data_IF_912335416244
#
_entry.id   IF_912335416244
#
_cell.length_a   1.000
_cell.length_b   1.000
_cell.length_c   1.000
_cell.angle_alpha   90.00
_cell.angle_beta   90.00
_cell.angle_gamma   90.00
#
_symmetry.space_group_name_H-M   'P 1'
#
loop_
_entity.id
_entity.type
_entity.pdbx_description
1 polymer ?
#
# COMPACT_ATOMS: atom_id res chain seq x y z
N UNK A 1 -5.04 7.37 8.74
CA UNK A 1 -4.81 6.28 8.06
C UNK A 1 -5.21 6.21 6.63
N UNK A 2 -4.53 6.06 5.69
CA UNK A 2 -4.19 5.83 4.10
C UNK A 2 -5.07 4.28 3.85
N UNK A 3 -5.42 4.60 2.25
CA UNK A 3 -5.91 3.34 1.78
C UNK A 3 -5.06 4.08 0.30
N UNK A 4 -3.88 3.14 -0.22
CA UNK A 4 -3.40 3.22 -1.17
C UNK A 4 -3.91 2.01 -2.29
N UNK A 5 -4.75 2.86 -3.40
CA UNK A 5 -5.32 2.01 -4.27
C UNK A 5 -3.88 2.62 -5.68
N UNK A 6 -3.34 1.27 -5.87
CA UNK A 6 -2.62 0.87 -6.82
C UNK A 6 -3.14 0.50 -8.04
N UNK A 7 -2.96 1.14 -9.34
CA UNK A 7 -3.43 0.40 -10.69
C UNK A 7 -1.93 0.53 -11.74
N UNK A 8 -2.30 -0.77 -12.13
CA UNK A 8 -1.72 -1.26 -13.15
C UNK A 8 -1.45 -0.43 -14.28
N UNK A 9 -0.41 0.53 -14.71
CA UNK A 9 -0.91 0.73 -16.13
C UNK A 9 -0.23 0.19 -17.35
N UNK A 10 1.14 -0.96 -16.90
CA UNK A 10 1.48 -1.76 -17.55
C UNK A 10 1.65 -3.37 -17.31
N UNK A 11 0.59 -4.42 -17.62
CA UNK A 11 1.06 -5.24 -16.95
C UNK A 11 2.06 -5.95 -18.01
N UNK A 12 2.60 -5.83 -19.10
CA UNK A 12 3.47 -6.37 -19.92
C UNK A 12 4.98 -7.07 -18.89
N UNK A 13 5.37 -6.07 -18.27
CA UNK A 13 6.28 -5.31 -17.43
C UNK A 13 6.08 -6.31 -16.40
N UNK A 14 4.87 -6.90 -15.68
CA UNK A 14 4.96 -7.33 -14.24
C UNK A 14 5.64 -9.01 -14.58
N UNK A 15 6.64 -9.10 -13.84
CA UNK A 15 7.65 -10.17 -13.88
C UNK A 15 7.35 -10.69 -12.63
N UNK A 16 7.84 -12.08 -12.21
CA UNK A 16 7.94 -12.91 -10.70
C UNK A 16 9.01 -11.83 -10.28
N UNK A 17 10.57 -11.38 -10.87
CA UNK A 17 11.14 -11.44 -10.38
C UNK A 17 11.04 -10.07 -9.66
N UNK A 18 10.16 -8.91 -10.34
CA UNK A 18 10.30 -7.89 -10.17
C UNK A 18 8.92 -7.86 -8.94
N UNK A 19 8.16 -8.66 -8.76
CA UNK A 19 7.23 -8.68 -7.43
C UNK A 19 8.00 -9.11 -6.54
N UNK A 20 8.74 -10.01 -6.64
CA UNK A 20 9.87 -9.90 -5.85
C UNK A 20 10.19 -8.98 -5.15
N UNK A 21 10.89 -8.37 -5.87
CA UNK A 21 11.74 -6.96 -5.26
C UNK A 21 10.68 -5.56 -5.10
N UNK A 22 9.32 -5.71 -5.48
CA UNK A 22 8.05 -4.67 -4.43
C UNK A 22 7.95 -4.94 -3.13
N UNK A 23 7.79 -6.65 -3.30
CA UNK A 23 7.39 -7.07 -1.84
C UNK A 23 8.68 -7.15 -0.99
N UNK A 24 9.71 -7.04 -1.18
CA UNK A 24 10.90 -7.36 -0.42
C UNK A 24 11.06 -5.65 0.06
N UNK A 25 10.93 -4.52 -1.16
CA UNK A 25 11.13 -3.05 -0.63
C UNK A 25 10.18 -2.74 0.35
N UNK A 26 8.75 -3.31 0.69
CA UNK A 26 8.06 -3.05 1.44
C UNK A 26 8.00 -3.61 2.79
N UNK A 27 8.94 -4.84 2.75
CA UNK A 27 8.98 -5.65 3.91
C UNK A 27 9.10 -5.55 5.36
N UNK A 28 10.31 -4.19 5.17
CA UNK A 28 10.46 -3.63 6.63
C UNK A 28 8.74 -2.72 7.23
N UNK A 29 8.36 -2.21 6.26
CA UNK A 29 6.82 -0.94 6.56
C UNK A 29 5.77 -1.93 7.31
N UNK A 30 6.06 -3.50 6.34
CA UNK A 30 4.65 -4.11 7.14
C UNK A 30 5.58 -4.68 8.63
N UNK A 31 7.06 -5.16 8.48
CA UNK A 31 7.34 -5.43 10.20
C UNK A 31 7.37 -3.81 11.36
N UNK A 32 7.58 -3.10 10.77
CA UNK A 32 7.45 -1.82 11.45
C UNK A 32 5.94 -1.67 11.87
N UNK A 33 4.79 -2.20 11.16
CA UNK A 33 3.96 -1.57 11.50
C UNK A 33 2.87 -0.16 10.72
N UNK A 34 3.92 -0.16 10.21
CA UNK A 34 3.62 1.31 8.87
C UNK A 34 2.90 1.25 7.66
N UNK A 35 2.96 -0.18 7.22
CA UNK A 35 2.56 -0.66 6.47
C UNK A 35 1.07 -2.00 7.16
N UNK A 36 -0.27 -2.02 7.04
CA UNK A 36 -0.94 -2.91 8.26
C UNK A 36 -1.17 -4.29 7.25
N UNK A 37 -1.74 -4.27 5.90
CA UNK A 37 -2.17 -5.57 5.36
C UNK A 37 -2.47 -4.52 3.59
N UNK A 38 -2.13 -5.22 2.62
CA UNK A 38 -2.81 -5.43 1.14
C UNK A 38 -3.18 -6.53 0.74
N UNK A 39 -2.89 -6.37 -0.66
CA UNK A 39 -2.83 -7.54 -1.13
C UNK A 39 -3.17 -7.23 -2.83
N UNK A 40 -3.90 -7.95 -4.12
CA UNK A 40 -4.12 -8.16 -5.71
C UNK A 40 -5.89 -7.05 -5.47
N UNK A 41 -5.89 -6.61 -6.64
CA UNK A 41 -7.38 -6.56 -6.81
C UNK A 41 -7.66 -8.26 -7.48
N UNK A 42 -8.83 -8.07 -7.33
CA UNK A 42 -9.79 -8.87 -8.17
C UNK A 42 -10.71 -8.70 -9.06
N UNK A 43 -10.68 -8.16 -10.43
CA UNK A 43 -9.71 -8.57 -11.69
C UNK A 43 -8.52 -8.00 -10.88
N UNK A 44 -7.41 -8.86 -11.57
CA UNK A 44 -6.14 -8.28 -11.22
C UNK A 44 -5.27 -7.06 -12.07
N UNK A 45 -5.52 -6.24 -11.73
CA UNK A 45 -6.02 -4.62 -12.10
C UNK A 45 -4.83 -3.75 -11.68
N UNK A 46 -4.24 -4.27 -10.42
CA UNK A 46 -3.16 -3.35 -9.71
C UNK A 46 -3.41 -4.21 -7.91
N UNK A 47 -3.38 -2.86 -7.15
CA UNK A 47 -3.07 -3.84 -5.43
C UNK A 47 -3.67 -2.86 -4.31
N UNK A 48 -4.11 -2.96 -3.26
CA UNK A 48 -4.85 -2.45 -2.27
C UNK A 48 -3.96 -1.89 -1.19
N UNK A 49 -3.10 -1.23 -0.65
CA UNK A 49 -2.69 -1.36 0.71
C UNK A 49 -3.31 -0.30 1.41
N UNK A 50 -3.01 -0.87 3.13
CA UNK A 50 -3.59 -0.14 4.10
C UNK A 50 -2.35 1.07 5.00
N UNK A 51 -2.27 1.89 5.12
CA UNK A 51 -0.91 2.33 5.97
C UNK A 51 -1.74 3.27 6.56
N UNK A 52 -0.61 3.35 8.02
CA UNK A 52 -0.53 3.80 8.89
C UNK A 52 0.45 4.68 9.32
N UNK A 53 1.24 4.88 8.20
CA UNK A 53 2.01 6.56 7.58
C UNK A 53 1.55 7.38 8.79
N UNK A 54 2.38 8.16 9.31
CA UNK A 54 2.46 9.62 10.15
C UNK A 54 1.85 10.74 9.49
N UNK A 55 2.19 10.60 7.71
CA UNK A 55 1.31 12.06 6.76
C UNK A 55 1.47 11.32 5.32
N UNK A 56 0.43 12.11 4.36
CA UNK A 56 0.97 11.44 3.15
C UNK A 56 1.93 11.62 2.63
N UNK A 57 2.74 12.79 2.96
CA UNK A 57 4.23 12.84 2.23
C UNK A 57 5.25 11.77 2.24
N UNK A 58 4.86 11.44 3.89
CA UNK A 58 5.86 9.82 4.02
C UNK A 58 5.45 8.85 3.45
N UNK A 59 4.35 8.48 3.13
CA UNK A 59 3.99 7.35 2.59
C UNK A 59 3.76 7.58 0.91
N UNK A 60 4.31 9.35 0.28
CA UNK A 60 4.56 9.25 -1.24
C UNK A 60 5.35 8.83 -1.21
N UNK A 61 6.81 9.60 -0.39
CA UNK A 61 8.21 9.37 -0.66
C UNK A 61 8.47 7.70 -0.48
N UNK A 62 7.63 6.88 0.23
CA UNK A 62 7.91 5.02 -0.13
C UNK A 62 7.09 4.66 -1.11
N UNK A 63 5.94 4.99 -1.77
CA UNK A 63 5.63 4.77 -2.74
C UNK A 63 6.50 5.05 -4.19
N UNK A 64 6.54 6.62 -4.60
CA UNK A 64 7.71 7.09 -5.43
C UNK A 64 9.02 5.86 -5.55
N UNK A 65 9.40 6.20 -4.43
CA UNK A 65 10.74 4.54 -4.34
C UNK A 65 9.99 3.21 -4.73
N UNK A 66 8.90 2.67 -5.03
CA UNK A 66 8.53 1.31 -5.21
C UNK A 66 8.68 1.37 -6.35
N UNK A 67 9.37 -0.63 -6.64
CA UNK A 67 9.96 -1.27 -7.66
C UNK A 67 8.70 -0.50 -8.96
N UNK A 68 7.92 -1.15 -8.79
CA UNK A 68 6.19 -1.19 -9.35
C UNK A 68 6.51 0.13 -9.71
N UNK A 69 6.60 1.37 -9.30
CA UNK A 69 6.28 3.09 -9.64
C UNK A 69 7.22 3.62 -10.60
N UNK A 70 8.76 2.81 -10.05
CA UNK A 70 10.01 3.56 -10.90
C UNK A 70 10.07 2.83 -12.13
N UNK A 71 9.23 1.84 -12.52
CA UNK A 71 9.45 1.09 -13.87
C UNK A 71 8.34 1.35 -14.33
N UNK A 72 7.34 2.35 -14.22
CA UNK A 72 6.22 2.60 -15.04
C UNK A 72 4.79 1.63 -15.34
N UNK A 73 4.98 0.05 -13.63
CA UNK A 73 4.25 -0.43 -14.33
C UNK A 73 2.67 -0.44 -13.70
N UNK A 74 3.12 0.30 -12.33
CA UNK A 74 1.88 0.81 -11.67
C UNK A 74 2.17 2.40 -11.48
N UNK A 75 0.74 3.14 -11.25
CA UNK A 75 0.74 4.51 -10.94
C UNK A 75 -0.62 3.86 -9.48
N UNK A 76 -0.40 5.77 -8.45
CA UNK A 76 -1.13 5.33 -7.15
C UNK A 76 -2.08 6.29 -6.78
N UNK A 77 -3.48 6.13 -5.98
CA UNK A 77 -3.83 6.98 -5.84
C UNK A 77 -3.82 6.65 -3.93
N UNK A 78 -3.96 8.22 -3.46
CA UNK A 78 -4.04 8.03 -1.74
C UNK A 78 -5.18 8.48 -1.43
N UNK A 79 -5.99 7.79 -0.75
CA UNK A 79 -7.12 8.43 0.34
C UNK A 79 -6.80 7.86 1.44
N UNK A 80 -7.02 9.94 2.44
CA UNK A 80 -6.71 9.54 4.17
C UNK A 80 -8.37 9.16 4.33
N UNK A 81 -8.26 8.58 5.38
CA UNK A 81 -9.32 8.37 6.19
C UNK A 81 -9.38 8.32 7.80
N UNK A 82 -10.31 8.03 8.52
CA UNK A 82 -10.59 8.08 10.07
C UNK A 82 -10.97 7.09 10.28
N UNK A 83 -10.62 5.75 10.89
CA UNK A 83 -11.40 4.65 11.10
C UNK A 83 -12.21 5.19 12.68
N UNK A 84 -13.30 4.67 12.25
CA UNK A 84 -14.59 5.20 13.61
C UNK A 84 -15.62 4.15 13.72
N UNK A 85 -15.74 2.57 13.23
CA UNK A 85 -15.96 1.70 13.81
C UNK A 85 -14.99 0.38 12.96
N UNK A 86 -15.04 -0.38 13.89
CA UNK A 86 -14.09 -1.97 13.76
C UNK A 86 -14.56 -2.66 14.53
N UNK A 87 -14.51 -3.87 13.89
CA UNK A 87 -14.67 -5.16 15.10
C UNK A 87 -13.82 -5.07 16.10
N UNK A 88 -13.93 -5.92 17.15
CA UNK A 88 -13.13 -5.83 18.33
C UNK A 88 -11.67 -6.22 17.98
N UNK A 89 -11.25 -7.43 17.13
CA UNK A 89 -9.81 -7.88 16.62
C UNK A 89 -9.34 -6.52 16.32
N UNK A 90 -10.01 -5.56 16.04
CA UNK A 90 -9.36 -4.36 15.29
C UNK A 90 -9.39 -2.95 16.19
N UNK A 91 -9.81 -2.70 17.24
CA UNK A 91 -10.57 -2.01 17.78
C UNK A 91 -9.00 -0.52 18.28
N UNK A 92 -7.55 -1.41 18.11
CA UNK A 92 -6.32 -0.77 18.37
C UNK A 92 -6.58 0.76 16.96
N UNK A 93 -6.99 0.25 15.82
CA UNK A 93 -7.31 0.96 14.72
C UNK A 93 -7.84 2.25 14.78
N UNK A 94 -9.06 2.40 15.82
CA UNK A 94 -9.87 3.07 15.68
C UNK A 94 -8.88 4.41 16.50
N UNK A 95 -8.91 5.74 16.33
CA UNK A 95 -8.76 7.29 16.95
C UNK A 95 -9.37 6.95 18.48
N UNK A 96 -8.95 6.70 19.42
CA UNK A 96 -9.20 6.82 20.88
C UNK A 96 -10.45 8.66 20.73
N UNK A 97 -11.55 8.38 20.98
CA UNK A 97 -12.00 9.74 21.29
C UNK A 97 -11.59 10.98 21.69
#
# INVERSE_FOLDING_TARGET
MFLVDLHFTDMEKLTPELTAEHRGYLEGEYRSGSLLFGGRKAPRTGGIIISRHSCEQALRRLLDEDPFVKNGISTYSITEFVPVVASEKFSDLLLEP
#
